data_IF_277321345129
#
_entry.id   IF_277321345129
#
_cell.length_a   1.000
_cell.length_b   1.000
_cell.length_c   1.000
_cell.angle_alpha   90.00
_cell.angle_beta   90.00
_cell.angle_gamma   90.00
#
_symmetry.space_group_name_H-M   'P 1'
#
loop_
_entity.id
_entity.type
_entity.pdbx_description
1 polymer ?
#
# COMPACT_ATOMS: atom_id res chain seq x y z
N UNK A 1 49.11 -49.86 2.10
CA UNK A 1 48.65 -47.76 1.96
C UNK A 1 48.64 -48.20 0.79
N UNK A 2 47.83 -46.97 0.74
CA UNK A 2 46.83 -46.08 -0.19
C UNK A 2 46.38 -46.82 -1.55
N UNK A 3 45.37 -46.26 -1.95
CA UNK A 3 44.12 -45.30 -1.33
C UNK A 3 42.84 -45.59 -2.25
N UNK A 4 41.84 -46.13 -1.85
CA UNK A 4 40.36 -46.04 -2.59
C UNK A 4 40.21 -44.68 -2.87
N UNK A 5 39.83 -44.06 -4.17
CA UNK A 5 39.11 -43.39 -4.99
C UNK A 5 38.13 -43.40 -5.67
N UNK A 6 37.19 -43.73 -5.76
CA UNK A 6 36.24 -43.82 -7.14
C UNK A 6 35.80 -42.09 -6.96
N UNK A 7 35.91 -41.73 -8.03
CA UNK A 7 35.26 -40.49 -8.15
C UNK A 7 33.84 -40.83 -9.01
N UNK A 8 33.03 -40.00 -7.89
CA UNK A 8 31.57 -39.87 -7.56
C UNK A 8 31.41 -38.31 -8.75
N UNK A 9 30.65 -38.31 -9.85
CA UNK A 9 30.29 -37.39 -10.59
C UNK A 9 29.67 -36.72 -10.09
N UNK A 10 30.22 -34.94 -10.75
CA UNK A 10 29.79 -34.04 -9.89
C UNK A 10 27.80 -33.92 -10.54
N UNK A 11 27.58 -34.71 -10.86
CA UNK A 11 25.50 -34.43 -11.50
C UNK A 11 24.67 -35.20 -10.58
N UNK A 12 25.29 -35.64 -9.75
CA UNK A 12 24.00 -36.75 -8.48
C UNK A 12 23.98 -35.59 -6.44
N UNK A 13 24.39 -34.22 -7.02
CA UNK A 13 23.95 -33.70 -5.64
C UNK A 13 22.52 -33.03 -5.91
N UNK A 14 21.43 -32.87 -5.19
CA UNK A 14 20.07 -32.71 -4.89
C UNK A 14 20.44 -31.01 -5.23
N UNK A 15 20.29 -30.54 -6.02
CA UNK A 15 20.17 -29.12 -6.12
C UNK A 15 19.45 -28.15 -4.90
N UNK A 16 20.16 -27.02 -4.66
CA UNK A 16 19.45 -26.05 -3.58
C UNK A 16 17.71 -26.61 -3.67
N UNK A 17 17.10 -27.00 -3.09
CA UNK A 17 15.89 -26.86 -3.23
C UNK A 17 15.37 -25.61 -2.70
N UNK A 18 14.85 -25.11 -4.22
CA UNK A 18 14.10 -23.74 -4.53
C UNK A 18 13.30 -23.61 -3.59
N UNK A 19 13.23 -23.36 -1.91
CA UNK A 19 11.84 -23.10 -1.45
C UNK A 19 11.78 -21.96 -2.04
N UNK A 20 10.23 -22.38 -2.19
CA UNK A 20 9.14 -21.07 -2.98
C UNK A 20 9.54 -20.18 -2.34
N UNK A 21 9.34 -19.21 -2.47
CA UNK A 21 8.80 -17.79 -1.51
C UNK A 21 7.62 -17.62 -1.69
N UNK A 22 7.25 -18.95 -0.89
CA UNK A 22 5.97 -18.28 0.12
C UNK A 22 5.89 -17.23 0.89
N UNK A 23 5.39 -16.32 0.64
CA UNK A 23 5.44 -14.90 0.76
C UNK A 23 4.98 -14.90 2.06
N UNK A 24 5.63 -14.81 2.94
CA UNK A 24 5.62 -14.33 4.12
C UNK A 24 4.39 -13.37 4.55
N UNK A 25 3.27 -13.42 4.92
CA UNK A 25 2.39 -11.97 4.93
C UNK A 25 3.08 -11.40 5.88
N UNK A 26 3.41 -10.15 5.47
CA UNK A 26 4.80 -9.29 6.55
C UNK A 26 3.42 -8.78 7.71
N UNK A 27 4.66 -9.13 8.95
CA UNK A 27 3.47 -9.07 10.03
C UNK A 27 3.65 -7.07 10.16
N UNK A 28 3.16 -6.29 9.26
CA UNK A 28 3.88 -4.54 8.91
C UNK A 28 3.77 -4.13 7.73
N UNK A 29 3.47 -2.68 7.50
CA UNK A 29 3.94 -2.29 6.00
C UNK A 29 5.25 -2.14 5.65
N UNK A 30 5.33 -2.73 4.51
CA UNK A 30 6.71 -2.98 3.91
C UNK A 30 6.99 -1.10 3.53
N UNK A 31 8.51 -0.50 3.66
CA UNK A 31 8.75 0.14 3.41
C UNK A 31 8.24 1.09 2.10
N UNK A 32 7.66 2.62 2.17
CA UNK A 32 6.93 2.98 1.54
C UNK A 32 7.70 4.72 1.62
N UNK A 33 7.47 5.44 0.55
CA UNK A 33 7.87 6.96 0.19
C UNK A 33 6.56 7.50 -0.66
N UNK A 34 6.10 8.73 -0.12
CA UNK A 34 5.10 9.67 -0.70
C UNK A 34 3.77 8.55 -0.34
N UNK A 35 3.23 7.83 0.39
CA UNK A 35 2.29 7.44 1.16
C UNK A 35 1.32 8.76 2.19
N UNK A 36 0.70 8.26 2.17
CA UNK A 36 -0.65 8.75 2.93
C UNK A 36 -0.91 8.40 4.48
N UNK A 37 -0.62 8.75 5.75
CA UNK A 37 -1.03 8.31 6.68
C UNK A 37 -2.12 9.10 7.81
N UNK A 38 -3.16 8.73 8.24
CA UNK A 38 -4.10 9.41 8.88
C UNK A 38 -5.15 8.82 9.71
N UNK A 39 -5.01 9.43 10.81
CA UNK A 39 -5.83 8.64 12.02
C UNK A 39 -7.31 9.27 12.37
N UNK A 40 -7.61 7.99 13.11
CA UNK A 40 -9.44 8.40 13.72
C UNK A 40 -9.27 8.46 14.84
N UNK A 41 -7.88 8.57 15.65
CA UNK A 41 -8.18 8.39 17.14
C UNK A 41 -7.70 7.64 17.98
N UNK A 42 -8.02 6.19 17.54
CA UNK A 42 -8.22 4.98 17.75
C UNK A 42 -6.80 4.35 16.63
N UNK A 43 -6.91 4.17 15.18
CA UNK A 43 -6.57 3.84 14.34
C UNK A 43 -5.70 4.74 13.80
N UNK A 44 -4.78 4.40 13.45
CA UNK A 44 -3.74 4.67 12.05
C UNK A 44 -3.85 3.90 10.77
N UNK A 45 -4.31 4.56 9.87
CA UNK A 45 -4.35 3.87 8.18
C UNK A 45 -3.41 4.72 7.42
N UNK A 46 -2.97 3.28 6.89
CA UNK A 46 -1.45 3.69 5.75
C UNK A 46 -2.00 3.17 4.43
N UNK A 47 -1.74 4.00 2.81
CA UNK A 47 -2.33 3.60 2.17
C UNK A 47 -1.20 4.31 0.71
N UNK A 48 -0.83 3.60 -0.08
CA UNK A 48 -0.29 4.05 -1.58
C UNK A 48 0.94 4.15 -1.06
N UNK A 49 1.70 4.76 -1.96
CA UNK A 49 3.51 4.94 -1.76
C UNK A 49 4.01 4.45 -3.10
N UNK A 50 5.26 4.40 -2.76
CA UNK A 50 6.04 3.46 -3.56
C UNK A 50 7.45 3.09 -2.92
N UNK A 51 8.00 1.85 -3.48
CA UNK A 51 9.27 1.52 -2.48
C UNK A 51 10.15 1.41 -3.63
N UNK A 52 11.45 1.95 -3.23
CA UNK A 52 12.45 2.25 -3.95
C UNK A 52 13.41 0.63 -4.28
N UNK A 53 13.14 0.33 -5.39
CA UNK A 53 14.20 -1.31 -5.69
C UNK A 53 16.22 -0.85 -5.85
N UNK A 54 16.29 -0.73 -4.69
CA UNK A 54 18.13 -0.27 -5.34
C UNK A 54 19.31 -1.63 -5.70
N UNK A 55 18.68 -2.70 -5.11
CA UNK A 55 19.03 -3.50 -5.87
C UNK A 55 19.36 -4.31 -7.44
N UNK A 56 18.64 -3.34 -8.36
CA UNK A 56 18.52 -3.80 -9.90
C UNK A 56 18.88 -2.27 -10.31
N UNK A 57 18.79 -1.31 -9.96
CA UNK A 57 18.53 0.08 -11.07
C UNK A 57 17.23 0.16 -11.52
N UNK A 58 16.76 -0.76 -11.18
CA UNK A 58 14.97 -0.06 -11.65
C UNK A 58 14.00 0.47 -10.70
N UNK A 59 13.46 1.61 -11.33
CA UNK A 59 12.55 2.51 -11.38
C UNK A 59 11.81 1.97 -9.79
N UNK A 60 11.30 3.00 -9.22
CA UNK A 60 10.68 3.26 -8.16
C UNK A 60 9.30 2.57 -8.31
N UNK A 61 8.58 1.59 -7.56
CA UNK A 61 7.20 0.96 -7.74
C UNK A 61 6.09 1.20 -6.78
N UNK A 62 5.06 1.58 -7.42
CA UNK A 62 3.74 1.81 -6.71
C UNK A 62 3.33 0.72 -6.09
N UNK A 63 3.04 0.90 -4.56
CA UNK A 63 2.34 -0.32 -3.47
C UNK A 63 1.44 -1.08 -4.04
N UNK A 64 0.62 -2.04 -3.78
CA UNK A 64 -0.28 -2.53 -4.34
C UNK A 64 -1.46 -1.20 -3.79
N UNK A 65 -2.68 -1.28 -4.41
CA UNK A 65 -3.52 -0.10 -4.80
C UNK A 65 -4.62 -0.81 -3.94
N UNK A 66 -4.43 -2.27 -3.29
CA UNK A 66 -6.08 -2.64 -2.67
C UNK A 66 -5.47 -2.78 -1.18
N UNK A 67 -4.11 -2.65 -1.05
CA UNK A 67 -3.42 -2.64 0.51
C UNK A 67 -3.72 -1.77 1.07
N UNK A 68 -4.65 -1.81 2.40
CA UNK A 68 -4.96 -0.60 3.68
C UNK A 68 -4.19 -1.08 4.65
N UNK A 69 -3.12 -0.56 5.24
CA UNK A 69 -2.84 -0.77 6.39
C UNK A 69 -3.47 -0.31 7.76
N UNK A 70 -3.78 -1.14 8.61
CA UNK A 70 -3.91 -0.29 9.51
C UNK A 70 -3.46 -0.59 10.95
N UNK A 71 -3.37 0.24 11.85
CA UNK A 71 -2.42 0.27 13.09
C UNK A 71 -3.56 0.35 13.97
N UNK A 72 -3.87 -0.29 15.04
CA UNK A 72 -4.67 -0.29 16.16
C UNK A 72 -3.54 0.12 16.92
N UNK A 73 -3.96 1.29 17.87
CA UNK A 73 -2.97 2.37 18.86
C UNK A 73 -3.44 2.00 20.05
N UNK A 74 -4.35 1.23 20.24
CA UNK A 74 -4.44 0.90 21.66
C UNK A 74 -3.55 -0.36 21.80
N UNK A 75 -3.80 -1.64 20.89
CA UNK A 75 -3.33 -2.86 20.87
C UNK A 75 -1.84 -2.77 20.49
N UNK A 76 -1.56 -1.74 19.40
CA UNK A 76 -0.37 -1.69 19.03
C UNK A 76 0.02 -2.51 17.82
N UNK A 77 -0.95 -3.16 17.54
CA UNK A 77 -0.83 -4.25 16.10
C UNK A 77 -0.87 -4.03 14.90
N UNK A 78 -0.55 -4.03 14.02
CA UNK A 78 -0.69 -3.58 12.73
C UNK A 78 -1.46 -5.08 12.21
N UNK A 79 -2.72 -4.74 11.02
CA UNK A 79 -3.59 -5.84 9.71
C UNK A 79 -3.54 -5.35 8.79
N UNK A 80 -3.05 -6.30 8.02
CA UNK A 80 -3.40 -5.76 6.67
C UNK A 80 -4.93 -6.40 6.37
N UNK A 81 -5.56 -5.05 4.95
CA UNK A 81 -6.82 -4.96 4.90
C UNK A 81 -6.72 -5.02 3.21
N UNK A 82 -7.25 -6.12 2.43
CA UNK A 82 -7.20 -5.88 0.86
C UNK A 82 -9.01 -4.72 0.89
N UNK A 83 -8.98 -4.47 0.26
CA UNK A 83 -9.84 -3.25 -0.37
C UNK A 83 -10.70 -3.10 -1.42
N UNK A 84 -11.78 -3.16 -1.71
CA UNK A 84 -12.34 -3.24 -3.10
C UNK A 84 -13.39 -2.28 -3.33
N UNK A 85 -13.45 -2.26 -4.35
CA UNK A 85 -14.86 -0.91 -5.02
C UNK A 85 -14.70 -0.16 -6.10
N UNK A 86 -14.18 1.07 -6.48
CA UNK A 86 -13.77 2.06 -7.13
C UNK A 86 -12.13 1.82 -6.27
N UNK A 87 -11.28 1.10 -6.45
CA UNK A 87 -9.92 1.24 -5.72
C UNK A 87 -9.74 2.38 -6.18
N UNK A 88 -8.94 3.21 -5.93
CA UNK A 88 -7.58 4.03 -6.47
C UNK A 88 -6.52 3.23 -7.20
N UNK A 89 -6.11 4.30 -8.43
CA UNK A 89 -4.81 3.47 -9.05
C UNK A 89 -3.91 3.54 -7.81
N UNK A 90 -2.70 2.73 -8.13
CA UNK A 90 -1.73 2.71 -7.60
C UNK A 90 -0.63 3.93 -7.61
N UNK A 91 -0.65 4.73 -6.81
CA UNK A 91 -0.19 6.30 -6.53
C UNK A 91 0.57 6.26 -5.36
N UNK A 92 1.39 7.71 -5.27
CA UNK A 92 1.94 8.59 -4.44
C UNK A 92 2.16 9.66 -4.39
N UNK A 93 1.99 10.53 -3.33
CA UNK A 93 1.92 11.85 -3.28
C UNK A 93 0.58 12.35 -3.28
N UNK A 94 -0.49 11.53 -3.06
CA UNK A 94 -1.84 12.21 -2.65
C UNK A 94 -2.08 12.49 -1.62
N UNK A 95 -3.10 13.18 -1.54
CA UNK A 95 -3.18 13.88 0.59
C UNK A 95 -4.71 13.35 0.51
N UNK A 96 -4.49 12.92 2.36
CA UNK A 96 -5.83 12.17 2.66
C UNK A 96 -5.89 12.74 4.85
N UNK A 97 -7.64 12.58 4.55
CA UNK A 97 -8.28 13.00 5.74
C UNK A 97 -8.94 11.48 6.16
N UNK A 98 -9.18 11.80 7.87
CA UNK A 98 -9.75 10.71 8.20
C UNK A 98 -11.17 12.08 8.91
N UNK A 99 -12.03 11.96 8.61
CA UNK A 99 -13.51 12.44 9.40
C UNK A 99 -14.51 11.75 9.40
N UNK A 100 -15.16 11.71 10.78
CA UNK A 100 -16.29 10.85 11.39
C UNK A 100 -15.78 9.25 11.44
N UNK A 101 -14.18 8.77 11.11
CA UNK A 101 -13.84 7.00 10.64
C UNK A 101 -14.38 7.12 8.93
N UNK A 102 -14.76 7.84 8.17
CA UNK A 102 -14.48 8.27 6.91
C UNK A 102 -12.79 8.17 6.08
N UNK A 103 -12.32 7.77 5.55
CA UNK A 103 -10.86 8.11 4.96
C UNK A 103 -11.46 8.86 3.20
N UNK A 104 -10.49 9.83 2.95
CA UNK A 104 -11.22 10.84 2.02
C UNK A 104 -9.45 10.96 1.15
N UNK A 105 -9.35 10.89 -0.03
CA UNK A 105 -7.83 10.61 -0.62
C UNK A 105 -8.48 11.38 -2.17
N UNK A 106 -7.33 12.31 -2.01
CA UNK A 106 -7.59 13.22 -3.19
C UNK A 106 -6.26 13.09 -3.84
N UNK A 107 -6.15 13.41 -5.42
CA UNK A 107 -5.11 13.79 -5.70
C UNK A 107 -3.85 12.25 -5.98
N UNK A 108 -2.62 12.72 -6.28
CA UNK A 108 -1.84 12.06 -6.42
C UNK A 108 -1.05 12.07 -7.92
N UNK A 109 -0.25 11.06 -7.91
CA UNK A 109 1.01 10.70 -8.92
C UNK A 109 0.81 9.04 -9.23
N UNK A 110 0.38 8.85 -10.41
CA UNK A 110 0.55 7.30 -10.94
C UNK A 110 1.17 7.13 -12.39
N UNK A 111 1.11 5.76 -12.89
CA UNK A 111 1.63 5.83 -14.11
C UNK A 111 1.21 6.44 -15.31
N UNK A 112 -0.01 6.99 -15.34
CA UNK A 112 -0.40 8.01 -16.46
C UNK A 112 0.18 9.51 -16.08
N UNK A 113 0.76 9.40 -15.32
CA UNK A 113 0.52 11.11 -14.67
C UNK A 113 -0.24 11.62 -13.08
N UNK A 114 -0.37 12.96 -13.22
CA UNK A 114 -1.12 13.33 -11.86
C UNK A 114 -2.20 13.24 -12.24
N UNK A 115 -3.15 13.03 -10.85
CA UNK A 115 -4.67 13.27 -10.91
C UNK A 115 -5.22 13.74 -10.16
N UNK A 116 -6.51 14.63 -10.24
CA UNK A 116 -7.27 14.91 -9.74
C UNK A 116 -8.79 14.44 -9.12
N UNK A 117 -8.59 13.08 -9.09
CA UNK A 117 -9.28 12.12 -8.65
C UNK A 117 -10.07 11.84 -7.01
N UNK A 118 -11.20 12.26 -6.64
CA UNK A 118 -11.69 11.86 -5.39
C UNK A 118 -12.38 10.99 -4.62
N UNK A 119 -11.41 10.03 -3.56
CA UNK A 119 -12.11 9.14 -3.35
C UNK A 119 -12.71 9.05 -1.29
N UNK A 120 -13.15 8.14 -1.12
CA UNK A 120 -13.64 7.68 0.28
C UNK A 120 -13.95 6.09 0.39
N UNK A 121 -13.56 5.77 1.65
CA UNK A 121 -13.79 4.68 2.27
C UNK A 121 -14.50 4.79 3.63
N UNK A 122 -15.53 4.09 4.02
CA UNK A 122 -16.26 4.54 5.71
C UNK A 122 -15.63 2.70 6.55
N UNK A 123 -14.57 3.34 6.91
CA UNK A 123 -14.02 2.45 8.25
C UNK A 123 -15.12 2.04 9.00
N UNK A 124 -16.03 2.20 9.11
CA UNK A 124 -17.09 1.53 9.58
C UNK A 124 -17.95 0.37 9.63
N UNK A 125 -17.58 0.11 8.07
CA UNK A 125 -18.50 -0.58 7.28
C UNK A 125 -18.33 -2.06 7.65
N UNK A 126 -19.59 -2.83 8.10
CA UNK A 126 -19.99 -3.91 8.74
C UNK A 126 -19.78 -5.01 7.34
N UNK A 127 -19.47 -4.57 6.48
CA UNK A 127 -19.07 -5.61 5.28
C UNK A 127 -17.66 -5.89 5.89
N UNK A 128 -17.56 -7.54 4.93
CA UNK A 128 -16.21 -8.24 5.18
C UNK A 128 -15.59 -7.33 4.80
N UNK A 129 -15.17 -6.59 3.98
CA UNK A 129 -14.40 -6.27 2.70
C UNK A 129 -14.69 -4.59 3.08
N UNK A 130 -13.30 -3.53 3.21
CA UNK A 130 -13.73 -1.96 3.26
C UNK A 130 -14.29 -1.51 1.75
N UNK A 131 -14.83 -1.33 0.83
CA UNK A 131 -14.86 -0.78 -0.49
C UNK A 131 -14.37 0.92 -0.23
N UNK A 132 -13.41 1.00 -1.60
CA UNK A 132 -13.67 2.26 -1.85
C UNK A 132 -14.84 3.21 -2.66
N UNK A 133 -14.98 4.24 -2.71
CA UNK A 133 -15.80 4.86 -3.77
C UNK A 133 -15.13 5.97 -4.51
N UNK A 134 -15.40 6.18 -5.86
CA UNK A 134 -15.39 7.15 -6.21
C UNK A 134 -15.93 8.51 -5.94
N UNK A 135 -15.51 10.04 -5.32
CA UNK A 135 -16.70 10.85 -5.16
C UNK A 135 -16.35 11.71 -6.71
N UNK A 136 -18.04 11.69 -7.23
CA UNK A 136 -17.61 12.99 -8.52
C UNK A 136 -18.47 14.36 -7.84
N UNK A 137 -17.26 15.30 -8.05
CA UNK A 137 -17.54 16.43 -7.19
C UNK A 137 -18.48 17.24 -8.37
N UNK A 138 -18.94 18.45 -8.00
CA UNK A 138 -19.99 19.17 -8.59
C UNK A 138 -18.56 20.78 -8.72
N UNK A 139 -18.86 20.96 -10.17
CA UNK A 139 -18.11 22.61 -10.17
C UNK A 139 -17.22 21.97 -11.04
N UNK A 140 -16.46 23.10 -11.28
CA UNK A 140 -14.52 23.14 -11.92
C UNK A 140 -13.77 22.24 -10.92
N UNK A 141 -13.63 21.61 -11.17
CA UNK A 141 -12.75 20.25 -10.50
C UNK A 141 -11.22 21.08 -10.40
N UNK A 142 -10.56 20.72 -8.82
CA UNK A 142 -8.77 21.29 -8.80
C UNK A 142 -8.21 20.66 -10.24
N UNK A 143 -7.11 21.11 -11.05
CA UNK A 143 -6.30 20.92 -11.26
C UNK A 143 -5.63 19.55 -11.03
N UNK A 144 -5.08 18.63 -11.77
CA UNK A 144 -4.02 17.54 -11.55
C UNK A 144 -3.26 17.48 -11.05
N UNK A 145 -3.06 16.97 -9.75
CA UNK A 145 -1.46 17.21 -8.95
C UNK A 145 -1.34 16.22 -7.77
N UNK A 146 0.02 15.98 -7.41
CA UNK A 146 -0.07 15.94 -5.80
C UNK A 146 0.94 16.04 -4.95
N UNK A 147 1.97 15.68 -3.65
CA UNK A 147 2.48 16.14 -2.79
C UNK A 147 1.71 17.59 -2.35
N UNK A 148 0.60 17.67 -2.14
CA UNK A 148 -0.23 18.71 -1.20
C UNK A 148 -0.30 18.70 0.17
N UNK A 149 -0.91 19.50 0.81
CA UNK A 149 -0.92 19.64 2.41
C UNK A 149 -2.52 19.47 2.10
N UNK A 150 -3.17 18.81 3.56
CA UNK A 150 -4.58 18.71 3.53
C UNK A 150 -4.93 19.07 5.55
N UNK A 151 -5.80 19.72 5.64
CA UNK A 151 -6.32 19.78 6.58
C UNK A 151 -8.02 19.76 6.77
N UNK A 152 -8.09 19.73 8.25
CA UNK A 152 -9.80 19.36 8.49
C UNK A 152 -10.13 20.95 9.48
N UNK A 153 -11.29 21.50 9.16
CA UNK A 153 -11.65 22.32 9.86
C UNK A 153 -12.60 22.52 9.93
N UNK A 154 -13.64 22.71 11.31
CA UNK A 154 -15.21 22.33 11.87
C UNK A 154 -15.96 20.87 11.04
N UNK A 155 -14.71 19.65 11.00
CA UNK A 155 -15.28 19.04 9.68
C UNK A 155 -15.46 19.25 8.63
N UNK A 156 -15.23 19.81 7.95
CA UNK A 156 -15.19 20.69 6.51
C UNK A 156 -13.49 20.44 6.28
#
# INVERSE_FOLDING_TARGET
MADGNEDLRADDLPGPAYEGYESMELACPAERSGHVAVGDGRHMFVWGGYKSNQVRGLYDFYLPREELWIYNMETGRWKKINTEGDVPPSMSGSCAVCVDRVLYLFGGHHSRGNTNKFYMLDSRSTDRVLQWERIDCQGIPPSSKDKLGVWVYKNK
#
